data_IF_769952330925
#
_entry.id   IF_769952330925
#
_cell.length_a   1.000
_cell.length_b   1.000
_cell.length_c   1.000
_cell.angle_alpha   90.00
_cell.angle_beta   90.00
_cell.angle_gamma   90.00
#
_symmetry.space_group_name_H-M   'P 1'
#
loop_
_entity.id
_entity.type
_entity.pdbx_description
1 polymer ?
#
# COMPACT_ATOMS: atom_id res chain seq x y z
N UNK A 1 4.18 -2.64 -45.08
CA UNK A 1 3.39 -2.73 -44.13
C UNK A 1 2.88 -4.15 -43.50
N UNK A 2 3.34 -3.99 -42.77
CA UNK A 2 3.83 -5.85 -41.73
C UNK A 2 1.94 -5.54 -40.98
N UNK A 3 1.28 -6.78 -41.25
CA UNK A 3 -0.04 -7.00 -40.81
C UNK A 3 0.40 -7.24 -39.42
N UNK A 4 0.49 -6.48 -38.20
CA UNK A 4 0.29 -6.81 -36.69
C UNK A 4 -0.81 -8.16 -36.80
N UNK A 5 0.11 -9.21 -37.01
CA UNK A 5 -0.86 -10.66 -36.39
C UNK A 5 -1.60 -10.37 -34.91
N UNK A 6 -2.58 -10.23 -34.72
CA UNK A 6 -3.71 -10.19 -33.19
C UNK A 6 -3.81 -11.89 -33.05
N UNK A 7 -3.03 -12.19 -32.53
CA UNK A 7 -2.64 -13.18 -31.75
C UNK A 7 -3.47 -13.14 -30.30
N UNK A 8 -4.65 -13.31 -30.05
CA UNK A 8 -5.41 -13.20 -28.60
C UNK A 8 -4.26 -14.14 -27.51
N UNK A 9 -3.90 -15.44 -27.88
CA UNK A 9 -2.93 -16.15 -26.93
C UNK A 9 -1.87 -15.22 -26.65
N UNK A 10 -1.44 -14.68 -27.33
CA UNK A 10 -0.09 -13.55 -27.01
C UNK A 10 -0.67 -12.50 -26.44
N UNK A 11 -1.42 -11.72 -26.50
CA UNK A 11 -2.04 -10.59 -25.91
C UNK A 11 -2.40 -11.07 -24.09
N UNK A 12 -2.90 -12.47 -24.17
CA UNK A 12 -3.15 -12.70 -22.69
C UNK A 12 -2.04 -13.16 -22.01
N UNK A 13 -0.65 -13.64 -22.41
CA UNK A 13 -0.04 -13.92 -22.19
C UNK A 13 1.08 -12.55 -21.46
N UNK A 14 0.51 -12.10 -22.40
CA UNK A 14 1.18 -10.62 -21.81
C UNK A 14 0.77 -9.51 -20.79
N UNK A 15 -0.97 -9.51 -20.90
CA UNK A 15 -1.00 -9.18 -19.67
C UNK A 15 -0.89 -9.99 -18.20
N UNK A 16 -1.24 -11.25 -18.31
CA UNK A 16 -0.66 -11.93 -17.12
C UNK A 16 0.60 -11.90 -16.83
N UNK A 17 1.49 -11.62 -17.57
CA UNK A 17 2.88 -11.35 -17.14
C UNK A 17 2.92 -9.94 -16.28
N UNK A 18 2.18 -8.95 -17.15
CA UNK A 18 2.08 -7.30 -16.50
C UNK A 18 1.13 -7.66 -15.27
N UNK A 19 -0.03 -8.34 -14.79
CA UNK A 19 -0.48 -8.69 -13.52
C UNK A 19 0.34 -9.42 -12.86
N UNK A 20 1.17 -9.94 -12.98
CA UNK A 20 2.09 -10.92 -11.75
C UNK A 20 3.26 -9.84 -11.67
N UNK A 21 3.67 -8.90 -12.28
CA UNK A 21 4.99 -7.83 -12.28
C UNK A 21 4.26 -6.95 -11.05
N UNK A 22 2.92 -6.05 -11.28
CA UNK A 22 2.40 -5.41 -10.67
C UNK A 22 1.78 -5.95 -9.85
N UNK A 23 1.55 -7.35 -9.33
CA UNK A 23 0.90 -8.00 -7.96
C UNK A 23 2.38 -7.55 -7.28
N UNK A 24 3.69 -8.71 -7.64
CA UNK A 24 4.86 -8.38 -6.76
C UNK A 24 5.18 -7.40 -6.37
N UNK A 25 5.08 -6.57 -7.30
CA UNK A 25 5.69 -4.74 -6.78
C UNK A 25 4.57 -4.39 -5.75
N UNK A 26 3.28 -4.48 -6.05
CA UNK A 26 2.20 -4.34 -4.69
C UNK A 26 2.49 -4.65 -3.44
N UNK A 27 2.31 -6.07 -3.81
CA UNK A 27 2.68 -6.91 -2.16
C UNK A 27 3.79 -6.66 -1.40
N UNK A 28 5.60 -6.37 -2.27
CA UNK A 28 6.72 -5.73 -1.64
C UNK A 28 6.29 -4.97 -1.51
N UNK A 29 5.89 -3.59 -2.24
CA UNK A 29 6.20 -2.35 -1.24
C UNK A 29 5.35 -1.89 -0.10
N UNK A 30 4.04 -3.01 -0.16
CA UNK A 30 3.26 -3.05 0.96
C UNK A 30 4.02 -3.78 2.75
N UNK A 31 4.90 -4.51 2.41
CA UNK A 31 5.54 -5.59 2.91
C UNK A 31 6.74 -4.46 3.77
N UNK A 32 7.50 -4.22 2.69
CA UNK A 32 8.64 -2.88 3.08
C UNK A 32 7.94 -1.70 3.62
N UNK A 33 6.89 -1.23 3.48
CA UNK A 33 6.38 -0.16 3.83
C UNK A 33 6.22 -0.28 5.39
N UNK A 34 5.56 -2.13 5.88
CA UNK A 34 5.15 -1.95 7.59
C UNK A 34 6.48 -1.94 7.97
N UNK A 35 7.44 -2.77 7.21
CA UNK A 35 9.03 -2.61 7.93
C UNK A 35 9.50 -0.98 8.45
N UNK A 36 9.15 -0.65 7.69
CA UNK A 36 9.42 1.12 8.06
C UNK A 36 8.66 1.71 8.61
N UNK A 37 7.62 1.31 8.88
CA UNK A 37 6.40 2.23 9.79
C UNK A 37 6.85 1.55 10.95
N UNK A 38 7.86 0.95 11.38
CA UNK A 38 8.24 0.60 12.58
C UNK A 38 9.19 1.83 13.78
N UNK A 39 9.72 2.81 12.74
CA UNK A 39 10.23 3.81 12.87
C UNK A 39 9.49 5.11 12.64
N UNK A 40 9.00 5.60 13.68
CA UNK A 40 9.40 7.27 13.64
C UNK A 40 9.48 8.12 13.24
N UNK A 41 9.41 9.44 12.22
CA UNK A 41 10.00 10.16 11.62
C UNK A 41 9.48 11.55 12.08
N UNK A 42 10.37 12.11 12.84
CA UNK A 42 9.90 13.58 13.25
C UNK A 42 10.64 14.61 12.26
N UNK A 43 10.35 15.19 11.97
CA UNK A 43 10.52 16.83 10.63
C UNK A 43 10.51 18.15 11.59
N UNK A 44 11.56 18.58 11.70
CA UNK A 44 11.57 20.19 12.66
C UNK A 44 10.83 20.23 14.32
N UNK A 45 10.71 18.72 14.53
CA UNK A 45 9.99 19.07 15.89
C UNK A 45 8.76 19.17 15.85
N UNK A 46 7.35 19.20 14.65
CA UNK A 46 6.99 19.46 14.22
C UNK A 46 5.81 18.53 13.58
N UNK A 47 6.27 17.59 13.16
CA UNK A 47 5.90 16.99 12.31
C UNK A 47 6.28 15.37 12.70
N UNK A 48 5.41 14.86 13.19
CA UNK A 48 5.45 12.63 13.06
C UNK A 48 4.53 12.31 12.19
N UNK A 49 5.14 11.46 11.63
CA UNK A 49 4.96 10.03 10.81
C UNK A 49 5.83 9.02 11.02
N UNK A 50 4.99 7.72 10.85
CA UNK A 50 5.80 6.67 10.25
C UNK A 50 6.75 6.03 8.85
N UNK A 51 8.03 6.07 8.91
CA UNK A 51 8.58 5.87 7.69
C UNK A 51 8.06 4.97 6.48
N UNK A 52 6.90 4.11 6.81
CA UNK A 52 6.41 4.29 5.68
C UNK A 52 5.12 4.46 4.90
N UNK A 53 4.91 6.26 5.61
CA UNK A 53 4.19 7.15 5.28
C UNK A 53 4.77 7.44 3.67
N UNK A 54 5.73 7.03 3.35
CA UNK A 54 6.67 7.61 2.15
C UNK A 54 6.26 6.36 1.10
N UNK A 55 6.23 5.45 1.70
CA UNK A 55 6.14 4.19 0.25
C UNK A 55 4.66 3.89 0.21
N UNK A 56 3.98 4.34 1.41
CA UNK A 56 2.29 3.37 1.17
C UNK A 56 1.60 4.21 0.32
N UNK A 57 1.62 5.38 -0.58
CA UNK A 57 1.10 6.34 -1.80
C UNK A 57 1.52 5.41 -2.70
N UNK A 58 2.68 4.81 -2.85
CA UNK A 58 3.08 3.94 -4.67
C UNK A 58 2.36 2.08 -4.16
N UNK A 59 2.44 2.09 -3.12
CA UNK A 59 1.53 0.87 -3.49
C UNK A 59 -0.07 1.31 -3.38
N UNK A 60 -0.94 1.90 -3.48
CA UNK A 60 -1.92 2.58 -3.18
C UNK A 60 -2.15 2.92 -5.10
N UNK A 61 -1.32 3.37 -5.84
CA UNK A 61 -1.08 3.63 -6.70
C UNK A 61 -0.89 2.50 -7.60
N UNK A 62 -0.33 1.40 -7.42
CA UNK A 62 -1.05 0.32 -7.83
C UNK A 62 -1.67 -0.89 -7.68
N UNK A 63 -2.41 -0.20 -6.43
CA UNK A 63 -3.93 -0.94 -5.96
C UNK A 63 -4.99 -0.08 -7.42
N UNK A 64 -4.66 1.40 -7.93
CA UNK A 64 -5.23 1.64 -8.40
C UNK A 64 -4.98 1.50 -10.13
N UNK A 65 -3.67 1.21 -10.31
CA UNK A 65 -3.11 0.63 -11.62
C UNK A 65 -4.13 -1.07 -11.97
N UNK A 66 -3.89 -1.99 -10.55
CA UNK A 66 -5.21 -3.21 -10.82
C UNK A 66 -6.30 -3.05 -10.79
N UNK A 67 -7.44 -1.92 -10.22
CA UNK A 67 -8.21 -1.76 -10.08
C UNK A 67 -8.48 -1.25 -12.42
N UNK A 68 -7.97 -0.26 -12.29
CA UNK A 68 -8.16 0.29 -13.91
C UNK A 68 -8.24 -0.35 -15.04
N UNK A 69 -6.52 -1.73 -14.62
CA UNK A 69 -6.57 -2.33 -16.01
C UNK A 69 -7.06 -3.89 -15.80
N UNK A 70 -7.32 -4.35 -14.49
CA UNK A 70 -7.61 -5.90 -14.62
C UNK A 70 -9.89 -5.67 -13.79
N UNK A 71 -9.70 -4.57 -13.09
CA UNK A 71 -10.84 -4.44 -12.32
C UNK A 71 -10.94 -4.68 -11.02
N UNK A 72 -12.01 -4.47 -10.25
CA UNK A 72 -12.40 -4.73 -8.98
C UNK A 72 -11.89 -5.83 -8.48
N UNK A 73 -12.48 -6.55 -9.32
CA UNK A 73 -12.53 -8.14 -8.84
C UNK A 73 -11.13 -8.96 -8.53
N UNK A 74 -10.50 -8.60 -9.38
CA UNK A 74 -8.96 -8.95 -9.48
C UNK A 74 -8.10 -7.72 -8.12
N UNK A 75 -8.20 -6.87 -8.13
CA UNK A 75 -7.62 -6.01 -7.44
C UNK A 75 -8.23 -6.66 -5.94
N UNK A 76 -9.00 -6.49 -5.31
CA UNK A 76 -9.63 -7.50 -4.30
C UNK A 76 -8.91 -8.74 -4.23
N UNK A 77 -8.44 -10.00 -4.89
CA UNK A 77 -7.90 -10.71 -4.92
C UNK A 77 -6.37 -10.60 -4.70
N UNK A 78 -5.86 -9.65 -5.10
CA UNK A 78 -4.49 -9.13 -4.78
C UNK A 78 -4.20 -8.31 -3.51
N UNK A 79 -5.65 -7.61 -2.77
CA UNK A 79 -5.42 -7.11 -1.88
C UNK A 79 -5.39 -8.49 -0.65
N UNK A 80 -5.87 -9.07 -0.83
CA UNK A 80 -6.44 -10.51 0.26
C UNK A 80 -5.06 -11.36 0.21
N UNK A 81 -4.43 -11.34 -0.85
CA UNK A 81 -2.88 -12.39 -1.15
C UNK A 81 -2.35 -11.23 -0.09
N UNK A 82 -2.35 -10.19 -0.12
CA UNK A 82 -1.51 -8.96 0.04
C UNK A 82 -1.64 -9.42 2.25
N UNK A 83 -2.85 -8.78 1.80
CA UNK A 83 -3.08 -9.38 3.31
C UNK A 83 -1.99 -10.72 3.99
N UNK A 84 -2.61 -11.88 3.29
CA UNK A 84 -2.02 -13.07 3.87
C UNK A 84 -0.45 -13.03 4.03
N UNK A 85 0.16 -12.38 3.03
CA UNK A 85 1.56 -12.23 3.10
C UNK A 85 2.23 -11.30 4.12
N UNK A 86 1.49 -10.40 4.45
CA UNK A 86 1.82 -9.89 5.83
C UNK A 86 1.37 -10.26 7.32
N UNK A 87 0.46 -11.13 7.16
CA UNK A 87 0.31 -12.04 8.20
C UNK A 87 1.59 -12.86 8.13
N UNK A 88 1.92 -13.53 7.27
CA UNK A 88 3.17 -14.50 7.28
C UNK A 88 4.09 -13.55 7.31
N UNK A 89 4.73 -12.20 6.91
CA UNK A 89 5.52 -11.78 7.63
C UNK A 89 6.09 -11.74 8.87
N UNK A 90 4.73 -11.05 9.62
CA UNK A 90 4.43 -10.90 11.03
C UNK A 90 4.74 -12.07 12.23
N UNK A 91 4.32 -13.14 11.65
CA UNK A 91 4.59 -15.32 12.07
C UNK A 91 5.81 -15.45 12.23
N UNK A 92 6.64 -15.10 10.84
CA UNK A 92 7.82 -15.23 10.68
C UNK A 92 8.65 -14.26 11.48
N UNK A 93 8.58 -13.14 12.09
CA UNK A 93 9.03 -12.33 12.49
C UNK A 93 9.24 -12.79 14.31
N UNK A 94 7.75 -13.24 14.25
CA UNK A 94 7.64 -13.16 15.91
C UNK A 94 8.28 -14.58 16.04
N UNK A 95 8.68 -15.69 15.20
CA UNK A 95 9.34 -16.63 15.17
C UNK A 95 10.93 -16.09 15.48
N UNK A 96 11.30 -15.56 14.57
CA UNK A 96 12.97 -14.93 15.12
C UNK A 96 12.72 -14.67 16.25
N UNK A 97 11.23 -13.45 17.14
CA UNK A 97 11.98 -13.10 18.19
C UNK A 97 11.94 -14.20 19.51
N UNK A 98 11.29 -15.37 19.26
CA UNK A 98 11.56 -16.44 20.42
C UNK A 98 12.78 -17.05 19.86
N UNK A 99 13.33 -17.06 19.27
CA UNK A 99 14.60 -17.94 18.78
C UNK A 99 15.97 -17.26 19.79
N UNK A 100 16.44 -18.33 20.27
CA UNK A 100 17.77 -17.50 21.18
C UNK A 100 18.92 -17.61 20.14
N UNK A 101 19.45 -16.58 20.71
CA UNK A 101 21.05 -16.05 20.11
C UNK A 101 21.63 -16.58 21.22
N UNK A 102 23.15 -16.91 20.40
CA UNK A 102 24.32 -17.19 21.31
C UNK A 102 24.40 -15.84 21.92
N UNK A 103 25.21 -15.83 23.08
CA UNK A 103 25.23 -15.38 24.34
C UNK A 103 26.14 -14.20 23.86
N UNK A 104 26.88 -14.11 22.83
CA UNK A 104 27.98 -13.34 22.29
C UNK A 104 27.35 -11.80 21.32
N UNK A 105 26.20 -12.45 21.17
CA UNK A 105 25.23 -11.64 19.94
C UNK A 105 23.86 -10.95 21.52
N UNK A 106 23.99 -11.44 22.15
CA UNK A 106 22.99 -10.52 23.41
C UNK A 106 22.36 -8.96 22.89
N UNK A 107 23.34 -7.94 22.56
CA UNK A 107 23.18 -6.73 21.96
C UNK A 107 22.45 -6.68 20.83
N UNK A 108 22.66 -7.81 20.02
CA UNK A 108 21.97 -7.98 18.58
C UNK A 108 20.46 -8.75 18.55
N UNK A 109 20.33 -8.94 19.55
CA UNK A 109 19.17 -9.83 19.95
C UNK A 109 17.96 -8.37 20.89
N UNK A 110 18.35 -7.84 21.52
CA UNK A 110 18.17 -7.18 22.15
C UNK A 110 17.43 -6.03 21.34
N UNK A 111 18.27 -5.32 20.15
CA UNK A 111 17.86 -4.54 19.35
C UNK A 111 17.12 -5.50 17.97
N UNK A 112 17.00 -6.56 17.79
CA UNK A 112 16.37 -7.54 17.32
C UNK A 112 15.13 -7.48 17.66
N UNK A 113 14.33 -7.68 19.04
CA UNK A 113 13.43 -7.89 19.63
C UNK A 113 12.90 -6.30 19.84
N UNK A 114 13.26 -5.91 20.48
CA UNK A 114 12.90 -4.08 20.60
C UNK A 114 12.24 -3.61 19.12
N UNK A 115 12.73 -3.72 17.74
CA UNK A 115 11.93 -3.69 16.49
C UNK A 115 10.65 -4.87 16.51
N UNK A 116 10.81 -5.76 16.68
CA UNK A 116 9.83 -6.39 16.38
C UNK A 116 8.66 -7.20 17.62
N UNK A 117 9.59 -7.37 18.73
CA UNK A 117 8.46 -7.22 19.70
C UNK A 117 7.53 -6.29 20.06
N UNK A 118 7.68 -4.86 19.62
CA UNK A 118 6.84 -3.37 19.78
C UNK A 118 6.25 -3.74 18.67
N UNK A 119 6.01 -4.93 17.92
CA UNK A 119 5.47 -4.72 16.21
C UNK A 119 3.83 -5.06 16.41
N UNK A 120 3.52 -6.46 16.70
CA UNK A 120 2.11 -7.09 17.24
C UNK A 120 1.09 -5.93 16.75
N UNK A 121 1.41 -4.62 17.72
CA UNK A 121 0.21 -4.22 17.37
C UNK A 121 0.16 -2.81 16.78
N UNK A 122 1.43 -2.27 15.93
CA UNK A 122 1.30 -1.81 15.13
C UNK A 122 1.06 -2.26 13.50
N UNK A 123 1.67 -3.55 13.41
CA UNK A 123 1.50 -4.23 12.19
C UNK A 123 -0.08 -4.68 12.35
N UNK A 124 -1.00 -5.08 13.68
CA UNK A 124 -2.21 -5.67 13.55
C UNK A 124 -2.89 -3.97 13.05
N UNK A 125 -2.18 -2.73 13.97
CA UNK A 125 -2.91 -2.06 13.68
C UNK A 125 -3.31 -1.37 11.50
N UNK A 126 -2.04 -1.65 10.99
CA UNK A 126 -1.53 -1.57 9.86
C UNK A 126 -2.48 -2.55 8.75
N UNK A 127 -2.66 -3.66 9.56
CA UNK A 127 -3.53 -4.66 8.68
C UNK A 127 -4.96 -4.18 8.64
N UNK A 128 -5.38 -3.50 9.49
CA UNK A 128 -7.01 -3.60 10.00
C UNK A 128 -6.95 -2.02 8.87
N UNK A 129 -6.29 -1.23 9.01
CA UNK A 129 -5.79 0.02 8.27
C UNK A 129 -5.84 -0.09 6.97
N UNK A 130 -4.83 -1.04 6.15
CA UNK A 130 -4.38 -1.49 5.18
C UNK A 130 -6.07 -1.93 4.37
N UNK A 131 -6.60 -3.13 5.28
CA UNK A 131 -7.63 -3.61 4.83
C UNK A 131 -8.99 -2.75 4.18
N UNK A 132 -8.94 -1.85 5.21
CA UNK A 132 -9.91 -0.72 5.03
C UNK A 132 -9.65 -0.29 4.04
N UNK A 133 -8.97 0.83 4.15
CA UNK A 133 -8.25 1.28 2.68
C UNK A 133 -8.36 0.99 2.03
N UNK A 134 -7.42 0.00 1.26
CA UNK A 134 -7.49 -0.44 -0.23
C UNK A 134 -8.63 -1.00 -0.56
N UNK A 135 -9.80 -1.67 0.42
CA UNK A 135 -10.84 -2.18 -0.48
C UNK A 135 -11.61 -1.16 -0.89
N UNK A 136 -11.75 0.32 0.38
CA UNK A 136 -12.25 1.29 -0.06
C UNK A 136 -11.83 1.94 -0.86
N UNK A 137 -10.18 1.94 -1.90
CA UNK A 137 -9.78 2.54 -2.40
C UNK A 137 -10.16 1.96 -3.82
N UNK A 138 -9.96 0.65 -4.00
CA UNK A 138 -10.45 -0.47 -5.24
C UNK A 138 -12.20 0.07 -5.34
N UNK A 139 -12.86 0.04 -4.50
CA UNK A 139 -14.73 -0.06 -4.71
C UNK A 139 -15.08 1.38 -5.22
N UNK A 140 -14.39 2.85 -4.25
CA UNK A 140 -14.23 3.79 -4.69
C UNK A 140 -14.18 4.30 -6.01
N UNK A 141 -13.02 3.75 -6.27
CA UNK A 141 -12.25 4.00 -8.44
C UNK A 141 -13.31 3.27 -9.11
N UNK A 142 -13.74 1.82 -8.83
CA UNK A 142 -14.73 1.40 -9.57
C UNK A 142 -15.64 2.25 -9.54
N UNK A 143 -16.72 2.77 -8.55
CA UNK A 143 -17.92 3.29 -8.79
C UNK A 143 -17.58 4.87 -9.35
N UNK A 144 -16.47 5.69 -8.88
CA UNK A 144 -16.66 6.82 -9.99
C UNK A 144 -15.54 6.39 -11.26
N UNK A 145 -15.41 5.55 -11.95
CA UNK A 145 -15.06 4.95 -13.11
C UNK A 145 -16.52 4.52 -13.91
N UNK A 146 -17.40 4.10 -12.96
CA UNK A 146 -18.71 3.64 -13.87
C UNK A 146 -19.74 5.33 -14.06
N UNK A 147 -19.72 6.22 -13.04
CA UNK A 147 -20.38 7.66 -12.87
C UNK A 147 -19.12 8.67 -13.77
N UNK A 148 -18.03 8.09 -13.97
CA UNK A 148 -17.33 9.21 -15.63
C UNK A 148 -17.66 8.84 -16.37
N UNK A 149 -18.03 7.30 -16.97
CA UNK A 149 -18.04 6.78 -18.25
C UNK A 149 -16.44 6.20 -18.59
N UNK A 150 -15.51 6.12 -17.56
CA UNK A 150 -14.30 6.13 -17.90
C UNK A 150 -13.06 7.10 -17.86
N UNK A 151 -14.00 8.67 -18.18
CA UNK A 151 -12.97 9.31 -18.30
C UNK A 151 -12.67 9.94 -17.03
N UNK A 152 -11.98 10.96 -17.12
CA UNK A 152 -10.55 11.87 -16.02
C UNK A 152 -10.32 10.54 -15.06
N UNK A 153 -9.34 10.44 -15.48
CA UNK A 153 -8.82 9.41 -14.37
C UNK A 153 -8.04 9.89 -13.21
N UNK A 154 -7.46 10.80 -13.11
CA UNK A 154 -7.11 11.91 -12.13
C UNK A 154 -8.26 11.79 -10.71
N UNK A 155 -9.36 12.47 -11.49
CA UNK A 155 -10.59 12.05 -10.44
C UNK A 155 -11.18 10.52 -9.67
N UNK A 156 -10.58 9.75 -10.59
CA UNK A 156 -10.50 8.66 -9.77
C UNK A 156 -9.82 7.61 -9.00
N UNK A 157 -8.73 8.28 -9.32
CA UNK A 157 -6.99 8.01 -8.51
C UNK A 157 -7.28 8.63 -7.70
N UNK A 158 -7.42 10.40 -7.40
CA UNK A 158 -7.06 11.08 -6.27
C UNK A 158 -8.06 11.02 -5.31
N UNK A 159 -9.36 10.89 -5.36
CA UNK A 159 -10.70 11.20 -5.55
C UNK A 159 -10.95 9.40 -4.05
N UNK A 160 -10.76 8.30 -5.04
CA UNK A 160 -10.68 6.80 -4.27
C UNK A 160 -9.50 6.84 -3.40
N UNK A 161 -8.33 7.48 -3.29
CA UNK A 161 -7.31 7.43 -2.62
C UNK A 161 -7.60 8.12 -1.49
N UNK A 162 -7.96 9.92 -1.54
CA UNK A 162 -8.92 10.77 -0.24
C UNK A 162 -9.17 10.38 0.45
N UNK A 163 -10.67 9.47 0.19
CA UNK A 163 -11.08 8.89 1.33
C UNK A 163 -10.89 7.65 1.71
N UNK A 164 -10.26 6.47 0.50
CA UNK A 164 -9.56 5.46 0.97
C UNK A 164 -8.18 5.60 2.38
N UNK A 165 -7.17 7.14 2.31
CA UNK A 165 -6.75 7.36 3.63
C UNK A 165 -7.71 7.94 4.50
N UNK A 166 -8.81 8.26 4.80
CA UNK A 166 -9.28 8.31 5.69
C UNK A 166 -9.61 6.83 6.47
N UNK A 167 -10.36 6.02 5.99
CA UNK A 167 -10.33 4.32 6.43
C UNK A 167 -9.08 3.80 6.69
N UNK A 168 -7.98 4.21 5.75
CA UNK A 168 -6.58 3.77 6.68
C UNK A 168 -5.76 4.41 7.51
N UNK A 169 -5.50 5.59 7.70
CA UNK A 169 -5.09 6.43 8.73
C UNK A 169 -5.59 6.42 9.92
N UNK A 170 -7.02 6.41 9.84
CA UNK A 170 -7.80 6.78 11.77
C UNK A 170 -8.00 5.68 12.02
N UNK A 171 -8.07 4.26 11.89
CA UNK A 171 -8.21 2.83 12.46
C UNK A 171 -6.87 2.88 13.09
N UNK A 172 -5.57 3.11 11.70
CA UNK A 172 -4.40 2.45 12.02
C UNK A 172 -3.79 3.56 13.47
N UNK A 173 -3.96 4.74 13.46
CA UNK A 173 -3.51 5.69 14.61
C UNK A 173 -3.95 5.21 15.85
N UNK A 174 -5.26 5.49 15.67
CA UNK A 174 -6.49 4.68 16.94
C UNK A 174 -5.91 3.37 17.20
N UNK A 175 -5.37 2.69 16.60
CA UNK A 175 -5.05 1.08 17.08
C UNK A 175 -3.60 0.98 17.92
N UNK A 176 -2.82 2.12 16.66
CA UNK A 176 -1.34 1.68 17.68
C UNK A 176 -1.15 2.73 18.47
N UNK A 177 -1.53 4.36 18.60
CA UNK A 177 -1.28 4.80 19.21
C UNK A 177 -1.91 5.23 20.64
N UNK A 178 -3.24 4.88 20.43
CA UNK A 178 -4.59 5.01 21.50
C UNK A 178 -3.71 4.90 23.00
N UNK A 179 -3.47 5.55 24.00
CA UNK A 179 -3.22 5.25 25.56
C UNK A 179 -1.81 5.54 25.53
N UNK A 180 -0.84 5.27 24.46
CA UNK A 180 0.34 5.95 24.04
C UNK A 180 0.90 7.56 24.25
N UNK A 181 0.02 8.00 23.54
CA UNK A 181 0.08 9.41 23.27
C UNK A 181 -1.19 10.49 23.91
N UNK A 182 -1.08 11.71 23.78
CA UNK A 182 -2.04 12.34 24.25
C UNK A 182 -2.96 12.59 23.00
N UNK A 183 -4.23 13.00 23.48
CA UNK A 183 -5.53 12.81 22.65
C UNK A 183 -5.18 14.14 21.06
N UNK A 184 -4.32 14.95 21.73
CA UNK A 184 -4.03 16.14 20.72
C UNK A 184 -3.27 15.79 19.57
N UNK A 185 -2.00 15.03 20.48
CA UNK A 185 -1.03 14.26 19.24
C UNK A 185 -2.05 13.40 18.40
N UNK A 186 -2.32 12.58 19.26
CA UNK A 186 -3.43 11.44 18.32
C UNK A 186 -4.28 12.46 17.23
N UNK A 187 -4.62 13.06 16.94
CA UNK A 187 -4.90 13.85 16.26
C UNK A 187 -4.17 14.67 15.40
N UNK A 188 -3.70 14.99 15.75
CA UNK A 188 -2.26 15.92 14.79
C UNK A 188 -1.64 14.36 13.69
N UNK A 189 -1.56 13.42 14.39
CA UNK A 189 -0.45 12.11 14.14
C UNK A 189 -1.90 11.97 12.69
N UNK A 190 -3.30 11.52 12.80
CA UNK A 190 -3.90 10.89 12.03
C UNK A 190 -4.32 12.26 10.98
N UNK A 191 -4.19 13.47 11.23
CA UNK A 191 -4.42 14.76 10.14
C UNK A 191 -2.67 15.03 9.56
N UNK A 192 -1.52 15.15 9.83
CA UNK A 192 -0.48 15.15 9.23
C UNK A 192 -0.46 13.75 8.42
N UNK A 193 -0.56 11.99 8.83
CA UNK A 193 -0.89 11.30 8.01
C UNK A 193 -1.66 11.62 6.82
N UNK A 194 -2.82 11.71 7.04
CA UNK A 194 -3.57 11.97 5.55
C UNK A 194 -3.21 12.68 5.18
N UNK A 195 -2.98 14.13 4.92
CA UNK A 195 -2.08 15.19 4.55
C UNK A 195 -1.20 14.60 3.92
N UNK A 196 0.13 13.82 4.18
CA UNK A 196 1.22 13.37 4.31
C UNK A 196 1.02 12.58 2.81
N UNK A 197 0.15 11.41 3.09
CA UNK A 197 -0.42 10.49 1.68
C UNK A 197 -1.10 11.17 1.13
N UNK A 198 -1.78 12.28 1.08
CA UNK A 198 -2.06 12.29 -0.15
C UNK A 198 -1.69 13.63 -1.15
N UNK A 199 -0.91 14.06 -0.41
CA UNK A 199 0.27 14.82 -1.18
C UNK A 199 1.09 14.34 -1.90
N UNK A 200 1.63 13.31 -1.71
CA UNK A 200 2.90 12.53 -2.31
C UNK A 200 1.52 11.40 -3.00
N UNK A 201 0.65 11.25 -3.21
CA UNK A 201 -0.21 10.70 -4.10
C UNK A 201 -0.63 11.59 -5.16
N UNK A 202 -0.78 13.05 -4.72
CA UNK A 202 -1.28 13.78 -6.09
C UNK A 202 0.14 14.14 -6.72
N UNK A 203 1.46 14.37 -6.54
CA UNK A 203 2.43 14.89 -6.52
C UNK A 203 2.99 13.50 -7.72
N UNK A 204 3.33 12.09 -7.16
CA UNK A 204 4.21 10.98 -7.45
C UNK A 204 3.42 9.90 -7.32
N UNK A 205 2.35 9.63 -6.72
CA UNK A 205 1.06 7.91 -7.34
C UNK A 205 0.50 8.28 -8.08
N UNK A 206 0.43 9.50 -8.46
CA UNK A 206 -1.08 10.11 -10.15
C UNK A 206 -0.23 10.00 -11.22
N UNK A 207 0.37 10.39 -11.29
CA UNK A 207 1.33 10.76 -12.71
C UNK A 207 2.30 9.32 -12.92
N UNK A 208 2.76 8.68 -11.83
CA UNK A 208 2.95 7.32 -12.35
C UNK A 208 1.99 6.20 -12.45
N UNK A 209 1.06 6.33 -11.99
CA UNK A 209 -0.01 5.87 -11.98
C UNK A 209 -0.48 5.92 -14.00
N UNK A 210 -0.59 7.55 -13.95
CA UNK A 210 -0.66 7.59 -15.94
C UNK A 210 0.03 6.78 -16.20
N UNK A 211 1.68 7.06 -16.36
CA UNK A 211 2.72 6.57 -16.81
C UNK A 211 2.42 4.93 -17.07
N UNK A 212 2.28 4.01 -15.79
CA UNK A 212 1.96 2.90 -15.73
C UNK A 212 1.04 2.38 -16.79
N UNK A 213 -0.57 2.73 -16.49
CA UNK A 213 -1.41 2.59 -16.86
C UNK A 213 -1.79 2.60 -18.68
N UNK A 214 -0.88 3.74 -18.70
CA UNK A 214 -0.27 4.12 -20.31
C UNK A 214 0.54 2.80 -21.08
N UNK A 215 1.48 2.41 -20.58
CA UNK A 215 2.43 1.49 -20.39
C UNK A 215 1.64 -0.09 -21.09
N UNK A 216 1.15 -0.53 -19.81
CA UNK A 216 0.73 -1.54 -20.10
C UNK A 216 -0.66 -1.65 -20.94
N UNK A 217 -1.33 -0.74 -20.93
CA UNK A 217 -2.35 -0.49 -22.40
C UNK A 217 -2.10 -0.30 -23.59
N UNK A 218 -0.80 0.18 -23.88
CA UNK A 218 -0.19 0.19 -24.71
C UNK A 218 1.04 -1.28 -25.47
N UNK A 219 1.64 -1.78 -24.57
CA UNK A 219 2.04 -3.40 -24.26
C UNK A 219 0.88 -4.07 -24.73
N UNK A 220 -0.38 -4.47 -24.47
CA UNK A 220 -1.57 -5.25 -24.66
C UNK A 220 -2.24 -5.09 -25.73
N UNK A 221 -2.15 -3.64 -26.58
CA UNK A 221 -2.55 -3.10 -27.84
C UNK A 221 -1.64 -3.47 -28.85
N UNK A 222 -0.40 -3.25 -28.54
CA UNK A 222 0.32 -3.22 -29.69
C UNK A 222 1.55 -4.43 -30.77
N UNK A 223 0.57 -5.25 -29.50
CA UNK A 223 1.15 -6.97 -30.14
C UNK A 223 -0.44 -7.75 -30.02
#
# INVERSE_FOLDING_TARGET
MDKVSDNPLKNRIDSQSALMVVTALFVTLYLVSNIMAVKVVGLFNLFYFDAGTITFPFAYMLGDVLTEVWGYRTARKVIWLTLLCNILLVVCTQIGVIMPSPDYLADSEAVYNAMFSYVPRIVFASLVGFLLGELSNAWFMEKIKQKTHGRHLWIRTIGSSAIAYVFDSLPFVLIAFAGVVSARDLLMMIIFQYFSKLSIEVLFGTPMAYAAIYSIKRFTRRR
#
